data_IF_981055817594
#
_entry.id   IF_981055817594
#
_cell.length_a   1.000
_cell.length_b   1.000
_cell.length_c   1.000
_cell.angle_alpha   90.00
_cell.angle_beta   90.00
_cell.angle_gamma   90.00
#
_symmetry.space_group_name_H-M   'P 1'
#
loop_
_entity.id
_entity.type
_entity.pdbx_description
1 polymer ?
#
# COMPACT_ATOMS: atom_id res chain seq x y z
N UNK A 1 24.61 25.82 -33.06
CA UNK A 1 23.28 25.51 -32.97
C UNK A 1 23.13 24.20 -32.23
N UNK A 2 21.92 24.14 -31.52
CA UNK A 2 21.93 22.97 -30.35
C UNK A 2 21.59 23.24 -29.10
N UNK A 3 21.39 24.85 -28.46
CA UNK A 3 21.29 25.13 -27.13
C UNK A 3 19.79 25.42 -27.04
N UNK A 4 19.22 25.19 -28.04
CA UNK A 4 17.40 25.93 -28.23
C UNK A 4 16.55 24.66 -28.21
N UNK A 5 17.18 23.16 -28.48
CA UNK A 5 16.43 21.79 -28.03
C UNK A 5 15.71 21.80 -27.25
N UNK A 6 17.01 21.94 -25.94
CA UNK A 6 16.90 20.80 -24.56
C UNK A 6 16.10 22.02 -23.36
N UNK A 7 15.64 23.25 -23.86
CA UNK A 7 14.99 23.84 -23.07
C UNK A 7 13.32 23.85 -23.77
N UNK A 8 12.87 23.18 -24.48
CA UNK A 8 11.75 22.51 -24.65
C UNK A 8 11.06 21.25 -23.80
N UNK A 9 11.84 20.51 -24.01
CA UNK A 9 12.06 19.08 -22.77
C UNK A 9 11.57 19.55 -21.30
N UNK A 10 12.15 20.28 -20.89
CA UNK A 10 12.05 20.10 -19.52
C UNK A 10 10.24 20.72 -19.06
N UNK A 11 9.76 21.65 -19.79
CA UNK A 11 8.58 22.60 -19.82
C UNK A 11 7.49 21.58 -19.90
N UNK A 12 7.62 20.62 -20.83
CA UNK A 12 6.46 19.30 -20.65
C UNK A 12 6.39 18.49 -19.99
N UNK A 13 7.51 17.95 -19.48
CA UNK A 13 7.33 16.71 -18.28
C UNK A 13 7.40 18.04 -16.78
N UNK A 14 7.50 18.97 -16.88
CA UNK A 14 7.00 19.80 -15.60
C UNK A 14 5.16 20.11 -15.54
N UNK A 15 4.75 20.33 -16.86
CA UNK A 15 3.13 20.42 -16.77
C UNK A 15 2.72 19.24 -16.81
N UNK A 16 3.14 18.42 -16.96
CA UNK A 16 2.80 16.45 -17.06
C UNK A 16 2.28 16.20 -15.55
N UNK A 17 3.79 16.69 -14.56
CA UNK A 17 3.83 16.35 -13.06
C UNK A 17 2.67 17.34 -12.39
N UNK A 18 2.55 18.47 -13.09
CA UNK A 18 1.26 19.69 -12.86
C UNK A 18 0.06 18.90 -12.78
N UNK A 19 -0.64 18.59 -13.89
CA UNK A 19 -1.65 18.43 -13.91
C UNK A 19 -1.50 16.77 -13.54
N UNK A 20 -1.23 16.10 -13.46
CA UNK A 20 -1.17 14.67 -12.57
C UNK A 20 -1.32 15.59 -11.06
N UNK A 21 -0.52 16.22 -10.68
CA UNK A 21 -1.18 16.62 -9.18
C UNK A 21 -2.57 17.08 -8.99
N UNK A 22 -2.99 18.14 -9.96
CA UNK A 22 -3.60 18.84 -10.00
C UNK A 22 -5.13 17.72 -9.62
N UNK A 23 -5.09 17.11 -10.97
CA UNK A 23 -6.28 16.05 -11.10
C UNK A 23 -6.63 14.76 -9.51
N UNK A 24 -4.97 14.54 -8.75
CA UNK A 24 -5.03 13.78 -7.66
C UNK A 24 -5.78 14.70 -6.32
N UNK A 25 -5.55 16.15 -6.33
CA UNK A 25 -6.39 17.02 -5.35
C UNK A 25 -7.46 16.74 -5.52
N UNK A 26 -8.24 17.31 -6.93
CA UNK A 26 -9.71 17.08 -7.28
C UNK A 26 -10.20 16.03 -7.19
N UNK A 27 -9.36 14.19 -7.21
CA UNK A 27 -10.56 13.38 -6.78
C UNK A 27 -10.34 13.31 -5.22
N UNK A 28 -9.42 13.67 -4.52
CA UNK A 28 -9.53 13.92 -2.58
C UNK A 28 -10.83 14.43 -2.32
N UNK A 29 -11.63 15.19 -3.11
CA UNK A 29 -12.74 16.26 -2.61
C UNK A 29 -14.33 15.20 -2.60
N UNK A 30 -13.98 14.05 -3.15
CA UNK A 30 -15.21 13.68 -3.40
C UNK A 30 -15.67 12.09 -2.37
N UNK A 31 -15.24 12.12 -1.43
CA UNK A 31 -15.51 11.15 -0.07
C UNK A 31 -17.13 11.59 0.08
N UNK A 32 -17.84 10.89 -0.12
CA UNK A 32 -19.23 10.81 0.48
C UNK A 32 -19.02 10.50 2.02
N UNK A 33 -19.90 11.27 2.75
CA UNK A 33 -19.55 10.81 4.06
C UNK A 33 -20.60 9.75 4.33
N UNK A 34 -20.71 8.68 4.49
CA UNK A 34 -21.64 7.60 5.07
C UNK A 34 -22.98 7.96 6.04
N UNK A 35 -23.91 8.57 5.64
CA UNK A 35 -24.74 9.29 6.59
C UNK A 35 -26.20 7.98 7.13
N UNK A 36 -26.07 7.88 8.27
CA UNK A 36 -26.70 7.11 9.46
C UNK A 36 -26.77 5.81 8.88
N UNK A 37 -26.42 5.13 10.04
CA UNK A 37 -26.43 3.42 10.15
C UNK A 37 -27.57 2.65 9.73
N UNK A 38 -28.52 3.02 10.24
CA UNK A 38 -30.13 2.85 10.18
C UNK A 38 -30.86 4.08 9.40
N UNK A 39 -31.62 3.48 8.12
CA UNK A 39 -32.79 4.52 7.41
C UNK A 39 -33.72 3.26 7.29
N UNK A 40 -35.28 4.43 8.62
CA UNK A 40 -36.17 3.76 8.43
C UNK A 40 -37.00 3.46 10.07
N UNK A 41 -37.85 3.01 9.92
CA UNK A 41 -39.08 2.96 10.98
C UNK A 41 -38.72 1.56 11.47
N UNK A 42 -37.68 1.41 11.82
CA UNK A 42 -36.93 -0.19 12.23
C UNK A 42 -35.46 0.09 13.18
N UNK A 43 -35.79 -0.73 14.40
CA UNK A 43 -34.25 -1.03 15.27
C UNK A 43 -33.52 -2.26 15.12
N UNK A 44 -32.32 -2.11 15.14
CA UNK A 44 -31.59 -3.46 14.40
C UNK A 44 -30.43 -3.42 15.99
N UNK A 45 -29.76 -4.74 16.36
CA UNK A 45 -29.11 -5.05 17.29
C UNK A 45 -28.16 -6.56 16.31
N UNK A 46 -26.66 -6.14 16.87
CA UNK A 46 -25.72 -6.91 16.32
C UNK A 46 -25.20 -7.74 17.62
N UNK A 47 -25.51 -9.06 17.89
CA UNK A 47 -24.79 -9.65 19.26
C UNK A 47 -25.79 -8.79 20.58
N UNK A 48 -26.32 -8.10 20.36
CA UNK A 48 -26.74 -7.20 21.40
C UNK A 48 -26.30 -5.70 21.23
N UNK A 49 -25.67 -5.68 20.31
CA UNK A 49 -25.60 -4.21 20.84
C UNK A 49 -26.58 -3.29 19.35
N UNK A 50 -26.81 -1.98 20.49
CA UNK A 50 -27.76 -1.39 19.01
C UNK A 50 -26.73 -1.04 17.64
N UNK A 51 -27.37 -0.86 17.18
CA UNK A 51 -26.99 -1.01 15.50
C UNK A 51 -26.97 0.84 15.24
N UNK A 52 -27.98 1.86 15.78
CA UNK A 52 -28.26 3.13 15.29
C UNK A 52 -26.97 3.77 16.21
N UNK A 53 -26.52 3.24 17.46
CA UNK A 53 -25.03 3.63 18.04
C UNK A 53 -23.73 3.96 17.53
N UNK A 54 -23.39 3.10 16.03
CA UNK A 54 -22.78 2.68 15.90
C UNK A 54 -22.46 3.23 14.29
N UNK A 55 -20.50 4.23 13.76
CA UNK A 55 -20.52 4.22 12.50
C UNK A 55 -20.09 2.94 11.65
N UNK A 56 -20.91 2.58 10.70
CA UNK A 56 -19.79 1.55 9.64
C UNK A 56 -18.61 2.49 8.63
N UNK A 57 -18.67 3.83 9.08
CA UNK A 57 -17.48 4.12 8.39
C UNK A 57 -16.22 4.24 9.38
N UNK A 58 -16.65 4.07 10.30
CA UNK A 58 -15.68 4.03 11.78
C UNK A 58 -15.40 2.86 12.01
N UNK A 59 -13.80 2.08 11.72
CA UNK A 59 -13.10 1.26 12.41
C UNK A 59 -12.95 1.07 13.58
N UNK A 60 -13.45 2.00 14.51
CA UNK A 60 -13.74 2.42 16.21
C UNK A 60 -14.75 1.42 16.54
N UNK A 61 -15.63 1.59 15.91
CA UNK A 61 -17.12 1.22 16.33
C UNK A 61 -17.33 -0.28 15.11
N UNK A 62 -16.37 -1.07 15.29
CA UNK A 62 -16.65 -2.52 14.46
C UNK A 62 -17.07 -3.17 15.40
N UNK A 63 -17.87 -4.56 15.52
CA UNK A 63 -18.30 -5.23 16.04
C UNK A 63 -17.19 -6.58 16.31
N UNK A 64 -16.56 -6.63 17.02
CA UNK A 64 -15.65 -8.16 16.88
C UNK A 64 -15.77 -8.87 17.30
N UNK A 65 -15.82 -10.05 16.32
CA UNK A 65 -16.21 -11.43 16.27
C UNK A 65 -15.12 -12.52 16.61
N UNK A 66 -15.22 -13.40 16.74
CA UNK A 66 -13.72 -14.79 16.70
C UNK A 66 -14.56 -15.15 15.14
N UNK A 67 -12.55 -15.95 14.83
CA UNK A 67 -13.41 -16.80 13.67
C UNK A 67 -13.52 -17.90 13.73
N UNK A 68 -14.98 -18.35 13.01
CA UNK A 68 -15.82 -19.40 13.20
C UNK A 68 -16.58 -19.17 14.40
N UNK A 69 -17.10 -17.74 14.42
CA UNK A 69 -18.02 -17.36 15.73
C UNK A 69 -18.99 -16.90 14.57
N UNK A 70 -20.56 -16.81 15.35
CA UNK A 70 -21.60 -16.82 14.86
C UNK A 70 -22.04 -15.33 15.83
N UNK A 71 -22.69 -14.84 14.04
CA UNK A 71 -23.06 -13.09 14.43
C UNK A 71 -24.76 -13.16 14.39
N UNK A 72 -24.91 -12.87 16.07
CA UNK A 72 -26.54 -12.44 16.34
C UNK A 72 -27.10 -11.41 15.59
N UNK A 73 -27.95 -11.03 14.52
CA UNK A 73 -28.77 -10.32 13.90
C UNK A 73 -30.03 -10.07 14.49
N UNK A 74 -30.53 -9.05 15.33
CA UNK A 74 -32.09 -9.26 15.45
C UNK A 74 -32.01 -7.79 14.43
N UNK A 75 -33.75 -8.14 14.48
CA UNK A 75 -34.13 -6.64 13.80
C UNK A 75 -35.87 -6.86 14.20
N UNK A 76 -36.39 -5.33 14.50
CA UNK A 76 -37.65 -5.00 15.24
C UNK A 76 -38.50 -4.28 14.43
N UNK A 77 -39.93 -4.17 14.47
CA UNK A 77 -40.45 -3.05 13.91
C UNK A 77 -41.86 -3.09 14.23
N UNK A 78 -42.13 -2.25 14.71
CA UNK A 78 -43.64 -1.85 15.03
C UNK A 78 -44.90 -2.45 14.27
N UNK A 79 -44.69 -2.13 12.40
CA UNK A 79 -45.49 -2.88 12.00
C UNK A 79 -45.43 -4.27 11.03
N UNK A 80 -44.22 -4.71 11.20
CA UNK A 80 -43.81 -6.51 11.21
C UNK A 80 -42.87 -6.16 9.39
N UNK A 81 -42.33 -7.45 9.20
CA UNK A 81 -41.50 -7.60 8.16
C UNK A 81 -42.03 -8.51 7.36
N UNK A 82 -42.38 -8.08 5.68
CA UNK A 82 -42.98 -8.65 4.80
C UNK A 82 -41.66 -9.59 4.03
N UNK A 83 -40.02 -9.13 3.61
CA UNK A 83 -38.65 -9.77 3.59
C UNK A 83 -37.95 -9.15 4.36
N UNK A 84 -36.72 -9.65 4.77
CA UNK A 84 -35.49 -9.37 4.43
C UNK A 84 -34.29 -9.85 3.73
N UNK A 85 -33.49 -9.25 3.99
CA UNK A 85 -32.00 -9.42 2.86
C UNK A 85 -30.57 -8.93 3.57
N UNK A 86 -30.19 -9.92 3.69
CA UNK A 86 -28.63 -10.04 4.20
C UNK A 86 -27.77 -10.11 3.19
N UNK A 87 -26.90 -8.48 3.03
CA UNK A 87 -26.15 -8.37 2.12
C UNK A 87 -25.23 -8.87 2.78
N UNK A 88 -23.29 -9.25 2.01
CA UNK A 88 -22.53 -8.38 2.87
C UNK A 88 -21.49 -7.99 1.71
N UNK A 89 -21.32 -6.66 1.71
CA UNK A 89 -20.16 -5.64 1.29
C UNK A 89 -18.60 -6.14 1.40
N UNK A 90 -17.90 -6.96 0.75
CA UNK A 90 -16.65 -6.91 0.59
C UNK A 90 -16.27 -6.22 -0.99
N UNK A 91 -15.32 -5.12 -0.26
CA UNK A 91 -14.66 -4.16 -1.28
C UNK A 91 -16.07 -3.79 -2.28
N UNK A 92 -17.09 -2.89 -1.84
CA UNK A 92 -18.09 -2.27 -2.86
C UNK A 92 -18.66 -3.92 -3.58
N UNK A 93 -18.20 -5.24 -3.39
CA UNK A 93 -18.79 -6.02 -3.90
C UNK A 93 -19.66 -6.33 -3.31
N UNK A 94 -20.93 -6.70 -3.53
CA UNK A 94 -21.92 -6.96 -2.68
C UNK A 94 -22.35 -8.22 -3.26
N UNK A 95 -22.01 -9.23 -2.07
CA UNK A 95 -22.25 -10.79 -2.08
C UNK A 95 -23.58 -10.96 -1.80
N UNK A 96 -24.61 -11.64 -2.92
CA UNK A 96 -25.80 -12.17 -2.22
C UNK A 96 -25.74 -12.72 -1.17
N UNK A 97 -26.61 -12.36 -0.20
CA UNK A 97 -26.63 -13.21 1.17
C UNK A 97 -28.19 -14.02 0.92
N UNK A 98 -28.89 -14.37 2.42
CA UNK A 98 -29.94 -14.77 2.71
C UNK A 98 -31.31 -13.99 2.59
N UNK A 99 -32.29 -14.23 1.79
CA UNK A 99 -33.22 -13.61 1.29
C UNK A 99 -34.42 -14.15 1.64
N UNK A 100 -35.17 -13.86 2.65
CA UNK A 100 -36.60 -14.75 3.33
C UNK A 100 -37.58 -13.37 3.47
N UNK A 101 -38.38 -14.31 3.20
CA UNK A 101 -39.71 -13.87 3.40
C UNK A 101 -40.75 -13.68 4.89
N UNK A 102 -40.91 -13.22 5.61
CA UNK A 102 -41.09 -12.53 7.05
C UNK A 102 -42.71 -12.93 7.61
N UNK A 103 -43.75 -13.20 6.89
CA UNK A 103 -45.33 -13.28 7.06
C UNK A 103 -45.54 -12.38 7.60
N UNK A 104 -45.03 -11.06 8.46
CA UNK A 104 -45.57 -9.89 8.70
C UNK A 104 -44.97 -10.03 10.84
N UNK A 105 -44.11 -10.60 10.86
CA UNK A 105 -43.32 -10.86 12.19
C UNK A 105 -42.99 -9.58 12.62
N UNK A 106 -43.21 -8.92 13.67
CA UNK A 106 -42.88 -7.61 14.17
C UNK A 106 -41.06 -7.87 14.73
N UNK A 107 -40.81 -8.80 14.70
CA UNK A 107 -39.14 -9.17 15.20
C UNK A 107 -38.67 -10.47 14.35
N UNK A 108 -37.47 -10.14 14.40
CA UNK A 108 -36.78 -11.37 13.61
C UNK A 108 -35.09 -11.30 14.09
N UNK A 109 -34.88 -12.78 14.14
CA UNK A 109 -33.25 -12.96 15.18
C UNK A 109 -32.97 -13.93 13.97
N UNK A 110 -31.52 -13.91 13.69
CA UNK A 110 -31.09 -14.84 12.40
C UNK A 110 -29.42 -14.91 13.43
N UNK A 111 -28.92 -16.28 12.68
CA UNK A 111 -27.55 -16.35 13.24
C UNK A 111 -26.61 -16.19 12.25
N UNK A 112 -25.52 -15.78 11.79
CA UNK A 112 -24.72 -15.55 10.22
C UNK A 112 -23.91 -16.59 10.92
N UNK A 113 -23.47 -17.66 10.39
CA UNK A 113 -21.69 -18.45 10.73
C UNK A 113 -20.65 -17.01 9.56
N UNK A 114 -19.77 -17.00 10.56
CA UNK A 114 -18.29 -15.75 9.97
C UNK A 114 -17.61 -16.54 8.76
N UNK A 115 -17.74 -17.72 8.85
CA UNK A 115 -16.78 -18.92 8.28
C UNK A 115 -17.75 -18.83 7.17
N UNK A 116 -19.09 -18.87 6.81
CA UNK A 116 -19.61 -18.71 5.65
C UNK A 116 -19.28 -17.30 4.36
N UNK A 117 -19.32 -16.40 5.12
CA UNK A 117 -18.76 -15.06 4.76
C UNK A 117 -17.48 -14.44 4.75
N UNK A 118 -17.06 -14.94 5.85
CA UNK A 118 -15.54 -14.65 5.82
C UNK A 118 -14.42 -16.13 4.93
N UNK A 119 -14.34 -16.07 3.87
CA UNK A 119 -14.11 -17.09 2.83
C UNK A 119 -12.49 -16.24 2.78
N UNK A 120 -12.51 -15.13 2.82
CA UNK A 120 -11.45 -13.88 2.43
C UNK A 120 -10.32 -14.07 3.79
N UNK A 121 -11.04 -14.45 4.73
CA UNK A 121 -9.88 -14.66 6.30
C UNK A 121 -10.70 -13.54 7.14
N UNK A 122 -9.51 -13.72 7.76
CA UNK A 122 -9.96 -12.13 9.44
C UNK A 122 -9.84 -10.75 8.28
N UNK A 123 -10.67 -9.71 9.46
CA UNK A 123 -10.36 -8.39 8.89
C UNK A 123 -11.88 -7.59 9.37
N UNK A 124 -12.00 -6.31 8.06
CA UNK A 124 -13.55 -5.53 8.59
C UNK A 124 -14.37 -6.40 7.34
N UNK A 125 -15.43 -6.59 7.84
CA UNK A 125 -16.64 -6.93 6.66
C UNK A 125 -17.67 -5.94 6.94
N UNK A 126 -18.60 -5.26 5.78
CA UNK A 126 -19.38 -4.77 6.25
C UNK A 126 -20.77 -4.98 5.43
N UNK A 127 -21.46 -5.40 6.74
CA UNK A 127 -23.03 -5.78 6.55
C UNK A 127 -23.96 -5.05 6.67
N UNK A 128 -24.79 -4.99 5.62
CA UNK A 128 -25.89 -4.10 4.80
C UNK A 128 -27.49 -5.24 5.31
N UNK A 129 -28.33 -4.73 5.82
CA UNK A 129 -29.95 -5.65 6.07
C UNK A 129 -30.34 -4.39 5.08
N UNK A 130 -30.97 -5.07 4.45
CA UNK A 130 -32.61 -4.44 3.88
C UNK A 130 -33.48 -5.14 4.56
N UNK A 131 -34.99 -4.34 4.54
CA UNK A 131 -36.08 -5.10 5.49
C UNK A 131 -37.28 -4.74 4.69
N UNK A 132 -38.13 -4.69 3.83
CA UNK A 132 -39.16 -4.88 3.56
C UNK A 132 -40.17 -4.77 4.34
N UNK A 133 -41.21 -3.86 4.75
CA UNK A 133 -42.23 -3.95 5.70
C UNK A 133 -43.70 -4.31 5.10
N UNK A 134 -44.47 -4.85 6.25
CA UNK A 134 -45.81 -4.70 5.72
C UNK A 134 -46.75 -4.13 5.17
N UNK A 135 -46.44 -2.41 5.10
CA UNK A 135 -46.68 -1.39 4.75
C UNK A 135 -46.23 -0.80 3.67
N UNK A 136 -45.24 -1.60 3.34
CA UNK A 136 -44.72 -1.42 2.03
C UNK A 136 -43.23 -0.41 2.09
N UNK A 137 -43.18 0.39 3.58
CA UNK A 137 -41.84 1.21 3.75
C UNK A 137 -40.67 -0.04 3.52
N UNK A 138 -39.33 0.79 3.15
CA UNK A 138 -38.02 -0.35 3.35
C UNK A 138 -37.35 0.53 4.65
N UNK A 139 -36.86 -0.38 5.21
CA UNK A 139 -36.03 -0.43 6.28
C UNK A 139 -34.65 -0.63 5.59
N UNK A 140 -33.59 -0.12 5.92
CA UNK A 140 -31.63 -0.25 5.43
C UNK A 140 -30.87 -0.11 6.73
N UNK A 141 -29.87 -0.92 6.75
CA UNK A 141 -28.70 -0.60 7.80
C UNK A 141 -27.71 -1.26 7.61
N UNK A 142 -26.69 -0.87 7.78
CA UNK A 142 -25.42 -0.95 8.12
C UNK A 142 -24.32 -1.69 8.96
N UNK A 143 -23.31 -2.39 9.54
CA UNK A 143 -22.72 -2.24 10.19
C UNK A 143 -21.14 -2.77 9.78
N UNK A 144 -20.13 -2.79 10.55
CA UNK A 144 -18.61 -3.08 10.43
C UNK A 144 -18.76 -4.08 11.47
N UNK A 145 -18.14 -5.14 11.07
CA UNK A 145 -17.78 -6.26 12.04
C UNK A 145 -16.09 -6.30 11.28
N UNK A 146 -15.24 -6.85 12.70
CA UNK A 146 -13.85 -6.97 12.20
C UNK A 146 -14.02 -8.96 13.45
N UNK A 147 -13.70 -9.26 12.53
CA UNK A 147 -13.00 -10.67 12.55
C UNK A 147 -11.54 -10.75 12.55
N UNK A 148 -11.73 -11.67 14.38
CA UNK A 148 -10.69 -11.58 14.62
C UNK A 148 -9.85 -12.63 14.13
N UNK A 149 -8.46 -12.30 14.36
CA UNK A 149 -7.11 -13.35 13.83
C UNK A 149 -5.99 -12.48 12.98
N UNK A 150 -5.11 -12.98 12.69
CA UNK A 150 -3.35 -12.92 12.36
C UNK A 150 -4.27 -12.98 10.49
N UNK A 151 -4.20 -11.59 9.63
CA UNK A 151 -3.96 -11.32 8.53
C UNK A 151 -2.74 -11.95 7.51
N UNK A 152 -1.66 -12.54 8.46
CA UNK A 152 -0.70 -13.32 7.18
C UNK A 152 -0.77 -14.52 6.78
N UNK A 153 -1.88 -15.27 7.90
CA UNK A 153 -2.18 -16.53 7.96
C UNK A 153 -3.34 -17.13 6.90
N UNK A 154 -3.88 -15.83 6.27
CA UNK A 154 -4.79 -15.80 5.44
C UNK A 154 -4.25 -16.14 3.99
N UNK A 155 -5.12 -16.76 2.72
CA UNK A 155 -4.37 -16.93 1.69
C UNK A 155 -4.04 -15.45 1.03
N UNK A 156 -5.28 -13.94 1.43
CA UNK A 156 -4.70 -13.03 1.19
C UNK A 156 -3.24 -12.14 1.58
N UNK A 157 -3.44 -12.85 3.11
CA UNK A 157 -2.01 -12.40 3.82
C UNK A 157 -1.04 -12.79 2.94
N UNK A 158 -0.81 -14.30 2.61
CA UNK A 158 0.73 -15.45 2.52
C UNK A 158 0.75 -14.75 0.48
N UNK A 159 -0.41 -13.82 -0.37
CA UNK A 159 -0.01 -13.34 -1.49
C UNK A 159 0.41 -11.97 -1.41
N UNK A 160 -0.24 -11.30 -0.52
CA UNK A 160 -0.05 -10.02 0.28
C UNK A 160 1.43 -9.50 -0.26
N UNK A 161 2.28 -10.32 0.70
CA UNK A 161 3.30 -10.29 1.84
C UNK A 161 4.36 -10.93 0.29
N UNK A 162 3.84 -11.56 -0.48
CA UNK A 162 4.86 -12.37 -1.46
C UNK A 162 4.55 -11.58 -2.56
N UNK A 163 4.23 -10.68 -2.78
CA UNK A 163 3.98 -9.62 -3.78
C UNK A 163 5.22 -8.46 -3.62
N UNK A 164 4.54 -7.65 -2.60
CA UNK A 164 5.69 -6.80 -1.86
C UNK A 164 7.20 -7.38 -1.69
N UNK A 165 7.61 -8.79 -1.81
CA UNK A 165 8.81 -9.03 -1.21
C UNK A 165 9.59 -9.41 -3.17
N UNK A 166 8.27 -9.20 -3.44
CA UNK A 166 8.94 -9.48 -5.47
C UNK A 166 8.87 -7.72 -5.56
N UNK A 167 7.73 -7.67 -5.45
CA UNK A 167 8.20 -5.83 -5.82
C UNK A 167 9.46 -5.03 -5.16
N UNK A 168 9.90 -5.90 -3.99
CA UNK A 168 11.61 -5.14 -3.55
C UNK A 168 12.27 -5.60 -4.01
N UNK A 169 12.60 -6.78 -4.18
CA UNK A 169 13.50 -7.80 -4.68
C UNK A 169 13.92 -7.28 -6.23
N UNK A 170 12.54 -7.19 -6.64
CA UNK A 170 12.29 -6.65 -8.19
C UNK A 170 13.55 -5.26 -8.29
N UNK A 171 12.80 -4.39 -7.74
CA UNK A 171 13.57 -2.96 -7.72
C UNK A 171 14.90 -2.77 -7.37
N UNK A 172 15.10 -3.87 -5.97
CA UNK A 172 16.49 -3.72 -5.66
C UNK A 172 17.38 -4.39 -6.90
N UNK A 173 16.96 -5.69 -7.60
CA UNK A 173 17.32 -6.03 -8.64
C UNK A 173 17.75 -5.01 -10.26
N UNK A 174 17.07 -4.22 -10.34
CA UNK A 174 16.60 -2.92 -10.79
C UNK A 174 17.78 -1.86 -10.94
N UNK A 175 17.74 -1.84 -9.91
CA UNK A 175 19.49 -0.69 -8.99
C UNK A 175 20.32 -1.47 -8.98
N UNK A 176 20.66 -2.80 -8.79
CA UNK A 176 21.71 -3.41 -9.11
C UNK A 176 22.32 -3.76 -10.64
N UNK A 177 21.38 -4.08 -11.75
CA UNK A 177 21.74 -4.17 -12.94
C UNK A 177 21.92 -2.88 -13.46
N UNK A 178 21.51 -1.31 -12.94
CA UNK A 178 21.59 -0.22 -13.86
C UNK A 178 23.43 0.14 -13.48
N UNK A 179 23.42 -0.06 -12.29
CA UNK A 179 24.86 0.03 -11.59
C UNK A 179 26.44 -1.16 -12.10
N UNK A 180 25.78 -2.03 -12.60
CA UNK A 180 26.73 -3.00 -13.34
C UNK A 180 26.36 -3.24 -14.66
N UNK A 181 25.72 -2.34 -15.52
CA UNK A 181 25.51 -2.27 -16.62
C UNK A 181 27.17 -1.57 -17.52
N UNK A 182 28.15 -1.82 -17.38
CA UNK A 182 29.29 -1.63 -18.15
C UNK A 182 29.95 -3.02 -18.18
N UNK A 183 29.55 -3.35 -19.50
CA UNK A 183 30.20 -4.89 -20.21
C UNK A 183 29.50 -6.37 -19.22
N UNK A 184 28.19 -6.54 -19.90
CA UNK A 184 27.79 -8.09 -19.96
C UNK A 184 26.35 -8.01 -19.57
N UNK A 185 25.39 -8.64 -20.42
CA UNK A 185 24.41 -9.91 -20.27
C UNK A 185 23.01 -9.59 -19.34
N UNK A 186 22.00 -9.27 -20.33
CA UNK A 186 20.68 -9.63 -19.57
C UNK A 186 20.65 -11.28 -18.95
N UNK A 187 21.16 -11.74 -19.11
CA UNK A 187 20.83 -13.18 -18.92
C UNK A 187 21.04 -13.84 -17.14
N UNK A 188 21.57 -12.81 -16.33
CA UNK A 188 22.00 -12.93 -15.03
C UNK A 188 20.00 -12.85 -14.24
N UNK A 189 19.09 -12.12 -14.61
CA UNK A 189 18.03 -11.75 -14.12
C UNK A 189 16.97 -12.99 -14.19
N UNK A 190 17.20 -13.92 -15.05
CA UNK A 190 16.20 -15.15 -16.09
C UNK A 190 16.75 -15.86 -14.65
N UNK A 191 18.40 -15.96 -14.23
CA UNK A 191 18.61 -17.17 -13.58
C UNK A 191 18.18 -16.92 -12.16
N UNK A 192 18.26 -15.70 -11.61
CA UNK A 192 17.47 -15.60 -10.09
C UNK A 192 16.26 -15.64 -10.35
N UNK A 193 15.49 -15.24 -11.09
CA UNK A 193 14.10 -15.37 -10.94
C UNK A 193 13.70 -16.58 -10.83
N UNK A 194 14.84 -17.52 -12.04
CA UNK A 194 14.05 -19.09 -11.71
C UNK A 194 14.62 -20.13 -10.83
N UNK A 195 16.16 -19.05 -10.20
CA UNK A 195 16.58 -19.87 -9.07
C UNK A 195 15.50 -19.52 -7.50
N UNK A 196 14.55 -18.63 -7.50
CA UNK A 196 13.90 -18.01 -6.81
C UNK A 196 12.91 -19.15 -6.36
N UNK A 197 11.84 -19.01 -8.05
CA UNK A 197 10.58 -19.94 -8.00
C UNK A 197 11.27 -21.39 -7.98
N UNK A 198 12.66 -21.65 -8.24
CA UNK A 198 12.74 -22.89 -7.89
C UNK A 198 13.39 -23.55 -6.43
N UNK A 199 13.24 -22.39 -5.76
CA UNK A 199 13.48 -22.83 -4.41
C UNK A 199 12.37 -22.63 -3.52
N UNK A 200 11.49 -21.94 -4.19
CA UNK A 200 9.94 -22.08 -3.52
C UNK A 200 9.27 -23.64 -4.01
N UNK A 201 9.68 -24.02 -5.43
CA UNK A 201 9.01 -25.28 -5.42
C UNK A 201 9.47 -26.71 -5.14
N UNK A 202 10.59 -26.02 -4.42
CA UNK A 202 11.88 -27.39 -3.77
C UNK A 202 11.21 -27.89 -2.11
N UNK A 203 10.51 -26.61 -1.70
CA UNK A 203 9.64 -26.22 -0.51
C UNK A 203 8.33 -27.47 -0.55
N UNK A 204 8.02 -27.50 -1.69
CA UNK A 204 6.51 -28.41 -2.09
C UNK A 204 6.43 -29.67 -2.32
N UNK A 205 7.68 -30.74 -1.35
CA UNK A 205 7.60 -31.66 -1.93
C UNK A 205 6.49 -32.75 -1.19
N UNK A 206 5.79 -34.10 -1.85
CA UNK A 206 4.91 -34.11 -1.21
C UNK A 206 5.93 -35.40 -0.13
N UNK A 207 4.54 -35.27 1.33
CA UNK A 207 5.83 -36.04 2.43
C UNK A 207 5.37 -37.72 2.26
N UNK A 208 6.33 -38.16 1.75
CA UNK A 208 6.97 -39.99 1.43
C UNK A 208 7.78 -40.02 2.04
N UNK A 209 7.64 -39.55 3.82
CA UNK A 209 8.42 -39.75 4.83
C UNK A 209 7.68 -40.38 6.20
N UNK A 210 8.67 -41.19 6.80
CA UNK A 210 8.16 -42.16 8.13
C UNK A 210 7.89 -41.58 9.12
N UNK A 211 6.87 -42.02 10.04
CA UNK A 211 6.96 -41.49 11.51
C UNK A 211 8.11 -40.70 12.33
N UNK A 212 9.03 -40.87 12.13
CA UNK A 212 9.96 -40.27 12.65
C UNK A 212 10.43 -39.28 11.72
N UNK A 213 9.92 -38.87 10.58
CA UNK A 213 10.00 -37.89 9.80
C UNK A 213 9.01 -36.57 10.56
N UNK A 214 7.93 -36.93 10.36
CA UNK A 214 6.72 -36.10 10.62
C UNK A 214 6.81 -35.43 12.26
N UNK A 215 7.73 -36.33 13.29
CA UNK A 215 8.03 -35.61 14.83
C UNK A 215 8.99 -34.70 14.30
N UNK A 216 10.09 -34.63 13.60
CA UNK A 216 11.13 -33.66 13.50
C UNK A 216 9.95 -32.66 12.63
N UNK A 217 9.72 -32.64 11.80
CA UNK A 217 8.86 -31.94 11.13
C UNK A 217 7.98 -31.10 12.56
N UNK A 218 7.58 -31.78 13.03
CA UNK A 218 6.15 -31.12 14.47
C UNK A 218 7.12 -30.51 15.14
N UNK A 219 8.61 -30.63 15.59
CA UNK A 219 9.38 -30.23 16.35
C UNK A 219 10.05 -29.00 15.62
N UNK A 220 10.83 -28.57 14.37
CA UNK A 220 10.78 -27.83 13.35
C UNK A 220 9.66 -26.69 13.30
N UNK A 221 8.30 -27.15 13.38
CA UNK A 221 7.31 -26.13 12.97
C UNK A 221 6.79 -25.72 14.62
N UNK A 222 6.89 -26.16 15.61
CA UNK A 222 6.95 -25.72 16.84
C UNK A 222 8.32 -24.70 16.80
N UNK A 223 9.43 -24.72 16.94
CA UNK A 223 10.51 -23.88 17.00
C UNK A 223 10.40 -22.93 15.97
N UNK A 224 9.72 -23.22 14.58
CA UNK A 224 9.33 -21.72 13.83
C UNK A 224 8.13 -20.50 14.59
N UNK A 225 7.37 -21.58 15.00
CA UNK A 225 6.12 -20.88 15.80
C UNK A 225 7.19 -20.08 17.21
N UNK A 226 7.70 -20.49 17.64
CA UNK A 226 8.25 -19.94 18.74
C UNK A 226 9.28 -18.48 18.43
N UNK A 227 10.17 -19.07 17.18
CA UNK A 227 10.67 -17.83 16.56
C UNK A 227 9.73 -16.80 15.93
N UNK A 228 8.56 -16.97 15.43
CA UNK A 228 7.53 -15.96 15.35
C UNK A 228 6.60 -15.35 16.31
N UNK A 229 6.86 -16.08 17.43
CA UNK A 229 5.99 -15.41 18.57
C UNK A 229 7.38 -14.34 19.36
N UNK A 230 8.45 -14.64 19.39
CA UNK A 230 9.56 -13.51 19.96
C UNK A 230 9.29 -11.99 18.92
N UNK A 231 9.37 -12.65 17.22
CA UNK A 231 8.92 -11.53 16.59
C UNK A 231 7.46 -10.80 17.00
N UNK A 232 6.62 -11.20 17.52
CA UNK A 232 5.30 -10.80 17.57
C UNK A 232 5.15 -10.03 18.74
N UNK A 233 6.05 -10.72 19.66
CA UNK A 233 6.20 -9.75 21.20
C UNK A 233 6.88 -8.79 20.69
N UNK A 234 7.99 -8.62 19.98
CA UNK A 234 8.90 -7.64 19.70
C UNK A 234 7.97 -6.36 18.70
N UNK A 235 7.36 -7.28 17.91
CA UNK A 235 6.36 -6.40 17.23
C UNK A 235 5.13 -5.60 17.72
N UNK A 236 4.70 -6.30 19.42
CA UNK A 236 4.08 -5.50 20.24
C UNK A 236 4.83 -4.69 20.64
N UNK A 237 5.82 -4.95 21.40
CA UNK A 237 6.48 -3.78 21.80
C UNK A 237 6.70 -2.49 20.77
N UNK A 238 6.85 -2.91 19.71
CA UNK A 238 6.99 -1.48 18.34
C UNK A 238 5.87 -0.76 18.50
N UNK A 239 4.37 -1.69 18.49
CA UNK A 239 2.96 -1.10 18.74
C UNK A 239 2.78 0.11 19.67
N UNK A 240 2.97 -0.82 20.80
CA UNK A 240 3.07 0.18 22.03
C UNK A 240 3.87 1.59 22.00
N UNK A 241 5.13 1.43 21.53
CA UNK A 241 5.98 2.74 21.44
C UNK A 241 4.74 3.07 20.24
N UNK A 242 4.55 2.95 19.24
CA UNK A 242 3.50 3.72 18.19
C UNK A 242 2.63 4.31 18.96
N UNK A 243 1.55 3.64 19.62
CA UNK A 243 0.45 4.12 20.27
C UNK A 243 1.09 4.97 21.46
N UNK A 244 1.87 5.00 22.24
CA UNK A 244 2.47 6.71 22.91
C UNK A 244 2.83 7.57 21.95
N UNK A 245 3.24 7.29 20.93
CA UNK A 245 3.74 8.60 19.60
C UNK A 245 2.27 8.84 19.19
N UNK A 246 1.59 7.72 19.24
CA UNK A 246 0.27 8.52 18.48
C UNK A 246 -1.03 9.27 19.40
N UNK A 247 -0.84 9.39 20.56
CA UNK A 247 -1.22 10.59 21.90
C UNK A 247 -2.75 10.41 21.34
N UNK A 248 -3.31 9.77 21.71
CA UNK A 248 -5.25 9.73 21.70
C UNK A 248 -5.42 10.54 22.97
N UNK A 249 -6.06 11.38 21.55
CA UNK A 249 -7.33 12.44 22.91
C UNK A 249 -7.00 13.81 22.39
N UNK A 250 -6.20 14.20 20.85
CA UNK A 250 -6.04 15.45 20.66
C UNK A 250 -6.58 15.67 19.50
N UNK A 251 -7.67 16.53 18.77
CA UNK A 251 -8.18 16.69 17.58
C UNK A 251 -7.03 17.34 16.33
N UNK A 252 -6.06 17.29 16.51
CA UNK A 252 -4.68 17.51 15.57
C UNK A 252 -3.99 16.55 15.45
N UNK A 253 -4.25 15.33 14.55
CA UNK A 253 -3.83 13.70 14.86
C UNK A 253 -2.29 14.00 13.40
N UNK A 254 -1.50 14.63 14.71
CA UNK A 254 0.24 14.35 14.19
C UNK A 254 0.32 13.29 12.80
N UNK A 255 -0.52 12.28 12.95
CA UNK A 255 0.07 11.39 11.69
C UNK A 255 -0.56 12.29 10.36
N UNK A 256 -1.97 12.89 10.25
CA UNK A 256 -2.08 13.27 9.12
C UNK A 256 -1.09 14.65 8.82
N UNK A 257 -0.64 15.24 9.98
CA UNK A 257 0.58 16.63 9.59
C UNK A 257 1.82 15.92 9.31
N UNK A 258 1.89 14.84 9.64
CA UNK A 258 3.33 14.46 9.35
C UNK A 258 3.49 13.49 7.88
N UNK A 259 2.29 12.89 7.34
CA UNK A 259 1.35 12.91 6.38
C UNK A 259 2.31 13.57 5.17
N UNK A 260 1.49 14.99 5.80
CA UNK A 260 1.55 16.11 5.21
C UNK A 260 2.51 16.70 4.82
N UNK A 261 3.64 16.51 5.77
CA UNK A 261 5.26 17.23 6.02
C UNK A 261 6.04 16.05 5.66
N UNK A 262 5.77 14.90 5.17
CA UNK A 262 6.56 13.92 4.36
C UNK A 262 5.96 14.15 3.11
N UNK A 263 5.00 14.60 2.68
CA UNK A 263 4.44 15.12 1.38
C UNK A 263 4.96 16.19 0.91
N UNK A 264 5.15 17.16 1.92
CA UNK A 264 6.26 18.54 1.81
C UNK A 264 7.50 18.31 1.62
N UNK A 265 8.64 17.40 2.32
CA UNK A 265 9.45 17.30 2.61
C UNK A 265 10.09 16.48 1.24
N UNK A 266 9.20 15.72 0.72
CA UNK A 266 9.25 14.67 -0.86
C UNK A 266 9.39 15.84 -1.67
N UNK A 267 8.22 16.30 -1.72
CA UNK A 267 8.23 17.79 -3.16
C UNK A 267 9.34 18.86 -2.92
N UNK A 268 9.49 19.04 -1.42
CA UNK A 268 10.81 19.64 -1.38
C UNK A 268 11.96 18.87 -1.58
N UNK A 269 12.66 17.69 -1.64
CA UNK A 269 13.96 17.45 -1.69
C UNK A 269 13.72 16.84 -3.31
N UNK A 270 12.43 16.70 -3.94
CA UNK A 270 12.46 17.05 -5.19
C UNK A 270 12.40 18.00 -6.46
N UNK A 271 12.31 19.39 -4.93
CA UNK A 271 12.35 20.69 -6.01
C UNK A 271 13.53 21.12 -5.72
N UNK A 272 13.98 21.40 -4.71
CA UNK A 272 15.74 21.69 -4.09
C UNK A 272 16.48 21.47 -5.33
N UNK A 273 16.60 20.28 -5.91
CA UNK A 273 17.82 20.62 -6.76
C UNK A 273 17.84 21.43 -8.26
N UNK A 274 16.34 21.76 -8.49
CA UNK A 274 15.65 22.57 -9.30
C UNK A 274 15.77 24.07 -8.72
N UNK A 275 15.82 24.27 -8.03
CA UNK A 275 15.80 25.93 -7.50
C UNK A 275 17.76 26.39 -7.06
N UNK A 276 18.30 25.40 -6.81
CA UNK A 276 19.64 26.15 -7.07
C UNK A 276 20.35 26.87 -8.76
N UNK A 277 20.47 27.68 -8.41
CA UNK A 277 21.04 28.35 -9.70
C UNK A 277 22.43 28.05 -9.87
N UNK A 278 22.99 27.53 -10.58
CA UNK A 278 24.51 27.02 -11.12
C UNK A 278 25.00 28.42 -10.72
N UNK A 279 25.92 28.88 -9.96
CA UNK A 279 26.59 30.08 -9.80
C UNK A 279 27.35 29.45 -11.01
N UNK A 280 27.01 30.05 -11.80
CA UNK A 280 28.85 30.18 -12.69
C UNK A 280 29.33 31.79 -12.32
N UNK A 281 30.19 30.90 -11.81
CA UNK A 281 31.63 31.36 -10.70
C UNK A 281 31.97 32.67 -12.57
N UNK A 282 31.99 33.71 -12.94
CA UNK A 282 32.26 34.76 -13.91
C UNK A 282 33.52 35.66 -12.95
N UNK A 283 34.99 34.61 -13.31
CA UNK A 283 36.01 35.51 -12.78
C UNK A 283 36.35 36.55 -13.71
N UNK A 284 36.32 37.87 -13.10
CA UNK A 284 36.96 38.52 -14.18
C UNK A 284 38.01 38.42 -14.33
N UNK A 285 39.06 39.53 -15.28
CA UNK A 285 39.94 40.56 -15.53
C UNK A 285 41.53 40.22 -15.46
N UNK A 286 41.80 40.27 -16.48
CA UNK A 286 43.39 40.70 -16.93
C UNK A 286 44.57 40.10 -16.05
N UNK A 287 45.25 39.72 -17.06
CA UNK A 287 46.78 40.07 -17.07
C UNK A 287 47.32 39.10 -17.80
N UNK A 288 47.47 38.49 -19.10
CA UNK A 288 48.42 37.48 -19.97
C UNK A 288 49.94 37.23 -19.27
N UNK A 289 49.97 36.21 -19.09
CA UNK A 289 51.20 35.42 -19.28
C UNK A 289 51.44 34.20 -20.41
N UNK A 290 52.46 33.53 -20.88
CA UNK A 290 52.60 33.35 -21.92
C UNK A 290 51.88 31.53 -22.28
N UNK A 291 51.39 31.66 -23.43
CA UNK A 291 50.55 30.47 -23.67
C UNK A 291 50.62 29.20 -22.97
N UNK A 292 50.22 28.79 -22.00
CA UNK A 292 50.22 27.53 -20.76
C UNK A 292 49.26 26.79 -22.09
N UNK A 293 49.55 25.11 -21.77
CA UNK A 293 49.34 24.47 -22.94
C UNK A 293 47.75 24.21 -21.82
N UNK A 294 46.12 24.49 -22.75
CA UNK A 294 44.56 23.95 -22.01
C UNK A 294 44.91 23.32 -21.53
N UNK A 295 44.74 23.13 -20.09
CA UNK A 295 44.64 22.01 -19.63
C UNK A 295 43.28 21.12 -20.25
N UNK A 296 43.91 19.75 -20.41
CA UNK A 296 43.18 18.84 -20.24
C UNK A 296 41.87 18.84 -19.78
N UNK A 297 40.74 18.93 -19.57
CA UNK A 297 39.71 18.74 -19.16
C UNK A 297 38.81 17.68 -19.83
N UNK A 298 38.40 16.06 -18.41
CA UNK A 298 37.71 15.01 -18.98
C UNK A 298 36.38 15.62 -19.09
N UNK A 299 35.71 14.71 -19.74
CA UNK A 299 34.14 14.65 -20.32
C UNK A 299 33.78 14.36 -18.98
N UNK A 300 32.66 15.48 -18.50
CA UNK A 300 32.17 14.87 -17.28
C UNK A 300 30.59 13.92 -17.48
N UNK A 301 30.27 13.07 -16.74
CA UNK A 301 28.88 12.38 -17.55
C UNK A 301 27.66 13.56 -16.87
N UNK A 302 27.00 13.61 -17.63
CA UNK A 302 25.96 14.57 -18.03
C UNK A 302 24.54 13.56 -16.97
N UNK A 303 24.14 13.95 -16.20
CA UNK A 303 23.00 13.29 -15.57
C UNK A 303 21.51 13.47 -16.91
N UNK A 304 20.94 12.58 -16.75
CA UNK A 304 19.92 12.55 -17.96
C UNK A 304 18.89 11.35 -17.59
N UNK A 305 17.66 12.43 -16.98
CA UNK A 305 16.40 11.32 -16.44
C UNK A 305 16.07 10.68 -17.57
N UNK A 306 15.92 9.58 -17.34
CA UNK A 306 15.06 8.13 -18.12
C UNK A 306 13.73 7.20 -17.17
N UNK A 307 12.85 8.15 -17.29
CA UNK A 307 11.38 6.91 -17.72
C UNK A 307 11.44 5.72 -18.49
N UNK A 308 11.38 4.39 -17.36
CA UNK A 308 11.90 3.31 -17.89
C UNK A 308 10.46 2.49 -17.63
N UNK A 309 9.95 1.65 -18.96
CA UNK A 309 8.44 1.00 -19.00
C UNK A 309 8.76 0.33 -17.13
N UNK A 310 9.90 -0.70 -17.33
CA UNK A 310 10.28 -1.34 -16.16
C UNK A 310 9.88 -0.81 -14.66
N UNK A 311 10.36 0.36 -14.65
CA UNK A 311 10.01 1.32 -13.45
C UNK A 311 8.82 1.34 -13.20
N UNK A 312 7.91 1.87 -14.03
CA UNK A 312 6.43 2.39 -13.91
C UNK A 312 6.02 0.68 -13.44
N UNK A 313 6.39 -0.60 -14.13
CA UNK A 313 5.41 -1.85 -13.80
C UNK A 313 5.82 -2.11 -12.37
N UNK A 314 7.13 -1.83 -12.02
CA UNK A 314 7.41 -1.99 -10.60
C UNK A 314 7.00 -1.32 -9.66
N UNK A 315 6.33 -0.19 -10.22
CA UNK A 315 5.87 0.74 -8.89
C UNK A 315 4.14 0.58 -8.89
N UNK A 316 3.72 -0.13 -10.40
CA UNK A 316 2.41 -0.25 -9.97
C UNK A 316 2.38 -1.98 -8.72
N UNK A 317 3.02 -2.77 -9.35
CA UNK A 317 3.23 -3.65 -8.46
C UNK A 317 3.43 -3.39 -7.20
N UNK A 318 4.36 -2.97 -6.89
CA UNK A 318 4.94 -2.25 -5.20
C UNK A 318 3.54 -1.54 -5.04
N UNK A 319 3.04 -0.40 -5.20
CA UNK A 319 1.36 0.18 -5.05
C UNK A 319 0.38 -0.77 -4.79
N UNK A 320 -0.03 -1.62 -5.94
CA UNK A 320 -0.95 -2.54 -6.07
C UNK A 320 -0.63 -3.48 -4.45
N UNK A 321 0.60 -3.61 -3.70
CA UNK A 321 1.07 -5.18 -3.08
C UNK A 321 0.87 -4.02 -1.50
N UNK A 322 1.41 -2.44 -1.88
CA UNK A 322 0.48 -1.78 -0.74
C UNK A 322 -0.32 -1.68 0.04
N UNK A 323 -1.43 -1.00 -1.19
CA UNK A 323 -2.83 -1.38 -0.55
C UNK A 323 -3.55 -2.38 -0.20
N UNK A 324 -3.05 -3.18 -0.78
CA UNK A 324 -3.12 -4.99 -0.39
C UNK A 324 -2.84 -5.11 1.31
N UNK A 325 -1.48 -4.94 1.57
CA UNK A 325 -1.09 -4.63 2.96
C UNK A 325 -1.83 -3.97 3.98
N UNK A 326 -2.29 -2.69 3.62
CA UNK A 326 -3.03 -1.27 4.83
C UNK A 326 -4.05 -2.52 4.78
N UNK A 327 -5.08 -2.71 3.95
CA UNK A 327 -6.14 -3.48 3.45
C UNK A 327 -6.37 -4.51 4.76
N UNK A 328 -5.59 -5.29 4.34
CA UNK A 328 -4.75 -6.77 5.83
C UNK A 328 -4.30 -6.44 7.13
N UNK A 329 -4.32 -5.09 7.42
CA UNK A 329 -3.82 -4.99 8.30
C UNK A 329 -5.02 -3.86 9.14
N UNK A 330 -6.16 -3.62 8.40
CA UNK A 330 -7.55 -3.47 8.40
C UNK A 330 -7.10 -1.59 8.52
N UNK A 331 -6.20 -1.06 8.23
CA UNK A 331 -5.54 0.47 8.90
C UNK A 331 -6.53 1.25 7.80
N UNK A 332 -6.85 0.98 7.03
CA UNK A 332 -7.98 1.73 6.12
C UNK A 332 -8.81 0.48 4.93
N UNK A 333 -10.37 1.53 5.05
CA UNK A 333 -10.83 0.37 4.43
C UNK A 333 -10.42 1.05 2.81
N UNK A 334 -10.32 -0.21 2.22
CA UNK A 334 -9.91 -0.34 0.95
C UNK A 334 -10.78 0.11 -0.38
N UNK A 335 -10.99 1.52 -0.33
CA UNK A 335 -12.01 2.21 -1.45
C UNK A 335 -11.22 2.35 -3.01
N UNK A 336 -12.27 2.32 -3.77
CA UNK A 336 -11.43 2.36 -4.76
C UNK A 336 -10.75 3.77 -5.23
N UNK A 337 -10.71 4.87 -4.33
CA UNK A 337 -9.94 5.84 -4.22
C UNK A 337 -8.29 5.90 -3.67
N UNK A 338 -8.22 5.10 -2.44
CA UNK A 338 -6.88 4.35 -1.71
C UNK A 338 -6.38 3.37 -2.97
N UNK A 339 -7.27 2.67 -3.68
CA UNK A 339 -6.10 1.91 -4.29
C UNK A 339 -5.74 2.32 -5.85
N UNK A 340 -6.44 3.61 -6.37
CA UNK A 340 -6.08 4.50 -6.82
C UNK A 340 -4.49 5.51 -6.74
N UNK A 341 -4.82 6.31 -5.32
CA UNK A 341 -3.80 6.56 -4.85
C UNK A 341 -2.68 5.78 -4.61
N UNK A 342 -2.81 4.66 -4.02
CA UNK A 342 -1.58 3.60 -3.67
C UNK A 342 -0.75 3.38 -5.26
N UNK A 343 -1.71 3.21 -5.95
CA UNK A 343 -1.20 2.55 -7.32
C UNK A 343 -0.48 4.22 -7.91
N UNK A 344 -0.78 4.94 -7.78
CA UNK A 344 -0.16 6.55 -8.59
C UNK A 344 0.98 6.44 -7.46
N UNK A 345 1.13 6.77 -6.16
CA UNK A 345 2.20 6.41 -5.64
C UNK A 345 3.31 5.33 -5.69
N UNK A 346 2.93 4.52 -5.96
CA UNK A 346 3.39 3.48 -6.36
C UNK A 346 4.32 3.62 -7.44
N UNK A 347 3.76 4.05 -8.04
CA UNK A 347 4.50 4.51 -10.02
C UNK A 347 5.71 5.81 -9.59
N UNK A 348 4.87 6.53 -8.65
CA UNK A 348 5.75 7.61 -8.68
C UNK A 348 6.80 7.67 -8.09
N UNK A 349 6.85 7.19 -6.64
CA UNK A 349 7.65 6.87 -5.44
C UNK A 349 9.28 5.25 -5.93
N UNK A 350 8.24 4.32 -6.59
CA UNK A 350 8.71 3.09 -6.74
C UNK A 350 9.55 3.06 -8.51
N UNK A 351 8.64 3.67 -9.18
CA UNK A 351 8.73 3.31 -10.85
C UNK A 351 9.99 5.03 -11.06
N UNK A 352 9.76 6.19 -10.53
CA UNK A 352 10.50 7.26 -10.84
C UNK A 352 11.30 8.16 -9.65
N UNK A 353 10.98 7.96 -8.76
CA UNK A 353 12.02 8.64 -7.76
C UNK A 353 13.26 7.75 -7.66
N UNK A 354 13.11 6.23 -7.19
CA UNK A 354 14.12 5.00 -7.01
C UNK A 354 15.20 5.31 -8.02
N UNK A 355 14.59 4.61 -9.42
CA UNK A 355 15.57 4.92 -10.45
C UNK A 355 16.64 6.11 -10.67
N UNK A 356 15.87 7.53 -10.42
CA UNK A 356 16.50 8.34 -10.79
C UNK A 356 17.55 8.99 -9.49
N UNK A 357 17.15 8.74 -8.30
CA UNK A 357 18.26 8.24 -7.13
C UNK A 357 19.50 7.30 -7.17
N UNK A 358 19.18 6.20 -8.37
CA UNK A 358 20.36 5.44 -7.64
C UNK A 358 21.18 5.79 -9.09
N UNK A 359 20.95 6.48 -10.04
CA UNK A 359 21.53 7.31 -11.66
C UNK A 359 22.37 8.34 -10.72
N UNK A 360 21.74 9.05 -10.01
CA UNK A 360 22.39 10.39 -9.54
C UNK A 360 23.56 9.48 -8.44
N UNK A 361 23.12 8.78 -7.91
CA UNK A 361 24.42 8.13 -6.57
C UNK A 361 25.49 7.48 -8.09
N UNK A 362 24.95 7.11 -8.79
CA UNK A 362 26.26 6.38 -9.99
C UNK A 362 27.06 7.62 -10.61
N UNK A 363 26.61 8.70 -11.10
CA UNK A 363 26.75 9.74 -12.17
C UNK A 363 28.43 10.42 -10.94
N UNK A 364 27.69 11.22 -9.48
CA UNK A 364 28.22 11.25 -8.59
C UNK A 364 29.88 10.46 -7.90
N UNK A 365 29.58 8.96 -8.16
CA UNK A 365 30.88 8.36 -8.08
C UNK A 365 31.99 8.09 -9.18
N UNK A 366 31.08 8.42 -10.45
CA UNK A 366 32.05 8.32 -11.63
C UNK A 366 32.75 9.87 -11.78
N UNK A 367 31.70 11.04 -11.57
CA UNK A 367 32.43 12.32 -11.37
C UNK A 367 33.27 12.89 -10.04
N UNK A 368 33.67 12.36 -9.22
CA UNK A 368 34.20 11.62 -8.35
C UNK A 368 35.27 11.33 -8.47
N UNK A 369 35.61 10.27 -9.33
CA UNK A 369 36.40 9.49 -9.93
C UNK A 369 37.53 10.49 -10.74
N UNK A 370 36.76 10.91 -11.25
CA UNK A 370 36.90 11.70 -13.13
C UNK A 370 38.10 13.11 -12.06
N UNK A 371 37.48 13.73 -11.08
CA UNK A 371 38.11 14.82 -9.89
C UNK A 371 39.32 14.32 -9.17
N UNK A 372 39.26 13.20 -9.46
CA UNK A 372 40.71 12.46 -8.64
C UNK A 372 42.02 12.53 -9.16
N UNK A 373 41.67 12.06 -10.49
CA UNK A 373 42.12 11.79 -11.75
C UNK A 373 42.75 13.15 -12.29
N UNK A 374 41.93 14.45 -12.42
CA UNK A 374 42.13 15.20 -12.90
C UNK A 374 43.19 15.98 -11.51
N UNK A 375 43.14 15.39 -10.21
CA UNK A 375 44.40 16.49 -9.21
C UNK A 375 45.52 15.50 -8.92
N UNK A 376 45.44 14.24 -10.12
CA UNK A 376 46.69 13.33 -9.94
C UNK A 376 47.87 13.77 -11.03
N UNK A 377 46.63 14.35 -12.61
CA UNK A 377 47.43 15.05 -13.64
C UNK A 377 47.67 16.44 -13.85
N UNK A 378 47.02 16.99 -12.71
CA UNK A 378 47.57 18.66 -12.90
C UNK A 378 48.60 18.78 -11.65
N UNK A 379 49.06 18.00 -11.03
CA UNK A 379 50.97 18.20 -10.42
C UNK A 379 52.12 17.41 -10.92
#
# INVERSE_FOLDING_TARGET
>A
MNHAVIRRADRTALALVAGLCAVFVAMAGAVSTASAEIDGPCGATVNGIDVETLDSGDKGDAIKVKKGGQVELTMSSTVGFQSHEIELDYFGQKLPGDKRDDNGDSFFSDFVDVDDYATAGVGLYKVYGVATLTNGDVCSGAVLIDVEGNPLTTIAGAAGAGAVALGTVGAAAGLASSAASSSGGIGGIKDMVEEAFRESRATEKPAAGGLDDMKDMVEDAFRESRAKDEAAAEAARLDRVLDDLAGNGNPYNPLGALFGCLGALVFAVITLPLRLPFMAISSGGDSAPAPASKPRRFPRARWTPRITILGIICGLIAGAGAAVLLQQYSIAIATRALLIQMLIAGVVVYGLVMPTIGRTIAVMRVNGRVSQLEKRLGR
#
